data_IF_654041438339
#
_entry.id   IF_654041438339
#
_cell.length_a   1.000
_cell.length_b   1.000
_cell.length_c   1.000
_cell.angle_alpha   90.00
_cell.angle_beta   90.00
_cell.angle_gamma   90.00
#
_symmetry.space_group_name_H-M   'P 1'
#
loop_
_entity.id
_entity.type
_entity.pdbx_description
1 polymer ?
#
# COMPACT_ATOMS: atom_id res chain seq x y z
N UNK A 1 -15.70 -51.27 59.59
CA UNK A 1 -15.47 -51.85 58.11
C UNK A 1 -14.86 -50.24 57.45
N UNK A 2 -14.47 -50.40 56.07
CA UNK A 2 -13.25 -49.21 56.06
C UNK A 2 -14.03 -47.74 55.37
N UNK A 3 -13.22 -46.51 55.57
CA UNK A 3 -13.48 -45.85 55.36
C UNK A 3 -13.15 -45.73 53.47
N UNK A 4 -14.19 -44.65 52.90
CA UNK A 4 -13.66 -44.61 51.13
C UNK A 4 -14.51 -43.06 51.19
N UNK A 5 -13.80 -41.99 51.55
CA UNK A 5 -13.93 -40.71 51.19
C UNK A 5 -13.60 -40.25 49.28
N UNK A 6 -13.96 -40.33 48.62
CA UNK A 6 -13.69 -39.89 46.94
C UNK A 6 -13.35 -38.30 47.14
N UNK A 7 -12.48 -38.48 46.92
CA UNK A 7 -12.14 -36.60 46.95
C UNK A 7 -12.03 -36.72 45.24
N UNK A 8 -12.98 -35.84 44.56
CA UNK A 8 -12.75 -35.58 42.86
C UNK A 8 -11.99 -34.46 42.95
N UNK A 9 -10.46 -34.37 42.44
CA UNK A 9 -9.64 -33.41 42.19
C UNK A 9 -9.97 -33.55 40.86
N UNK A 10 -10.79 -31.78 40.86
CA UNK A 10 -11.01 -31.34 39.05
C UNK A 10 -9.67 -30.40 39.03
N UNK A 11 -8.86 -30.75 37.87
CA UNK A 11 -7.97 -30.42 37.46
C UNK A 11 -8.42 -29.29 36.71
N UNK A 12 -8.64 -27.87 36.94
CA UNK A 12 -8.65 -26.73 36.22
C UNK A 12 -7.64 -26.45 35.22
N UNK A 13 -7.34 -26.82 33.97
CA UNK A 13 -6.64 -26.99 32.81
C UNK A 13 -6.93 -25.27 32.57
N UNK A 14 -5.97 -24.30 32.96
CA UNK A 14 -5.50 -22.86 32.48
C UNK A 14 -4.47 -23.41 31.30
N UNK A 15 -5.34 -23.54 30.52
CA UNK A 15 -4.52 -23.50 28.78
C UNK A 15 -4.06 -21.61 28.81
N UNK A 16 -2.94 -21.43 29.20
CA UNK A 16 -2.39 -20.12 28.74
C UNK A 16 -2.44 -20.28 26.99
N UNK A 17 -3.61 -19.57 26.44
CA UNK A 17 -3.60 -18.75 25.65
C UNK A 17 -2.39 -18.36 24.97
N UNK A 18 -1.43 -18.80 24.40
CA UNK A 18 -0.30 -18.35 24.30
C UNK A 18 -0.53 -17.19 23.15
N UNK A 19 -0.42 -15.92 23.09
CA UNK A 19 -0.93 -15.00 22.39
C UNK A 19 0.13 -15.22 21.28
N UNK A 20 -0.54 -15.26 20.11
CA UNK A 20 0.11 -15.59 18.79
C UNK A 20 0.44 -14.45 18.31
N UNK A 21 2.21 -14.50 18.83
CA UNK A 21 3.13 -13.28 18.20
C UNK A 21 2.60 -12.71 16.73
N UNK A 22 1.47 -12.18 16.71
CA UNK A 22 1.39 -11.74 15.52
C UNK A 22 2.21 -10.69 14.60
N UNK A 23 3.22 -10.17 15.11
CA UNK A 23 4.61 -9.55 14.36
C UNK A 23 5.86 -10.39 14.52
N UNK A 24 5.66 -11.73 14.41
CA UNK A 24 6.76 -13.03 14.68
C UNK A 24 7.84 -12.40 13.29
N UNK A 25 7.85 -11.85 12.54
CA UNK A 25 8.89 -11.40 11.41
C UNK A 25 9.28 -10.18 11.44
N UNK A 26 8.28 -9.40 12.41
CA UNK A 26 9.26 -8.55 12.96
C UNK A 26 10.45 -8.50 14.00
N UNK A 27 11.52 -8.08 13.68
CA UNK A 27 12.80 -7.85 14.33
C UNK A 27 12.17 -7.20 15.47
N UNK A 28 12.81 -7.48 16.75
CA UNK A 28 12.97 -7.11 18.08
C UNK A 28 13.46 -5.41 18.67
N UNK A 29 13.10 -4.66 17.62
CA UNK A 29 13.41 -3.12 17.31
C UNK A 29 12.71 -1.96 17.89
N UNK A 30 13.04 -1.17 18.13
CA UNK A 30 12.12 0.55 18.59
C UNK A 30 10.87 0.28 17.93
N UNK A 31 11.41 0.57 16.35
CA UNK A 31 10.08 0.17 15.55
C UNK A 31 8.34 -0.42 15.85
N UNK A 32 8.86 -2.00 16.16
CA UNK A 32 8.53 -3.05 16.47
C UNK A 32 7.28 -2.36 18.02
N UNK A 33 8.28 -1.99 18.78
CA UNK A 33 8.03 -1.74 19.95
C UNK A 33 6.57 -0.62 20.15
N UNK A 34 7.05 0.81 19.22
CA UNK A 34 6.68 1.63 19.04
C UNK A 34 5.40 1.54 18.34
N UNK A 35 4.89 0.33 17.49
CA UNK A 35 3.89 0.08 16.83
C UNK A 35 2.77 -0.91 17.84
N UNK A 36 3.58 -1.78 18.78
CA UNK A 36 2.57 -2.31 19.69
C UNK A 36 2.19 -1.28 20.58
N UNK A 37 2.69 -0.49 21.03
CA UNK A 37 2.45 0.31 22.23
C UNK A 37 1.71 1.18 21.55
N UNK A 38 1.55 1.61 20.58
CA UNK A 38 0.82 2.74 19.89
C UNK A 38 -0.68 1.78 19.77
N UNK A 39 -0.52 1.16 19.16
CA UNK A 39 -1.77 0.06 19.11
C UNK A 39 -2.61 -0.49 20.63
N UNK A 40 -1.43 -0.71 21.38
CA UNK A 40 -2.51 -0.73 22.69
C UNK A 40 -3.02 0.28 23.55
N UNK A 41 -2.09 1.53 23.08
CA UNK A 41 -2.44 2.36 23.96
C UNK A 41 -3.85 3.36 23.21
N UNK A 42 -3.64 3.25 21.95
CA UNK A 42 -4.81 3.87 20.65
C UNK A 42 -6.26 2.92 21.10
N UNK A 43 -5.79 1.63 21.73
CA UNK A 43 -7.16 0.80 21.61
C UNK A 43 -7.91 0.51 22.83
N UNK A 44 -7.37 0.93 23.92
CA UNK A 44 -7.44 0.87 25.77
C UNK A 44 -8.51 1.75 25.80
N UNK A 45 -9.35 1.89 26.16
CA UNK A 45 -10.61 2.15 26.79
C UNK A 45 -9.73 3.42 27.98
N UNK A 46 -10.31 4.34 28.24
CA UNK A 46 -9.84 5.08 29.55
C UNK A 46 -8.30 5.46 29.05
N UNK A 47 -7.43 5.44 28.16
CA UNK A 47 -6.27 5.70 27.42
C UNK A 47 -6.83 7.19 27.21
N UNK A 48 -6.01 8.25 27.30
CA UNK A 48 -5.71 9.53 26.66
C UNK A 48 -5.13 9.30 25.62
N UNK A 49 -4.89 8.28 24.85
CA UNK A 49 -4.87 8.25 23.27
C UNK A 49 -5.77 7.53 23.01
N UNK A 50 -6.77 7.16 23.44
CA UNK A 50 -7.60 6.05 22.70
C UNK A 50 -8.44 6.45 21.45
N UNK A 51 -8.62 5.64 20.45
CA UNK A 51 -9.31 5.87 19.22
C UNK A 51 -10.39 5.72 19.37
N UNK A 52 -11.52 6.05 19.11
CA UNK A 52 -12.71 5.13 18.59
C UNK A 52 -12.93 4.26 17.43
N UNK A 53 -13.72 3.07 17.70
CA UNK A 53 -13.59 2.30 16.46
C UNK A 53 -13.76 2.72 14.91
N UNK A 54 -14.53 3.86 14.96
CA UNK A 54 -15.18 4.76 14.07
C UNK A 54 -14.13 5.65 13.66
N UNK A 55 -13.12 5.71 13.90
CA UNK A 55 -11.80 6.49 13.55
C UNK A 55 -10.22 6.31 13.04
N UNK A 56 -10.49 5.06 13.37
CA UNK A 56 -9.19 3.43 13.60
C UNK A 56 -8.94 3.40 12.00
N UNK A 57 -8.84 4.44 10.97
CA UNK A 57 -8.03 4.24 9.72
C UNK A 57 -6.81 4.44 9.77
N UNK A 58 -6.14 3.62 9.27
CA UNK A 58 -4.29 3.49 8.66
C UNK A 58 -4.61 3.75 7.00
N UNK A 59 -3.37 4.23 6.44
CA UNK A 59 -2.81 4.25 5.14
C UNK A 59 -1.59 3.88 5.20
N UNK A 60 -1.60 2.89 3.95
CA UNK A 60 -0.15 2.19 3.56
C UNK A 60 0.22 2.96 2.03
N UNK A 61 1.25 3.14 1.91
CA UNK A 61 2.33 2.88 0.74
C UNK A 61 1.35 1.54 -0.19
N UNK A 62 1.87 1.65 -1.45
CA UNK A 62 2.22 -0.05 -1.28
C UNK A 62 3.61 -0.28 -2.24
N UNK A 63 4.11 0.24 -3.45
CA UNK A 63 5.62 0.25 -3.61
C UNK A 63 6.31 0.42 -3.01
N UNK A 64 7.16 0.14 -2.71
CA UNK A 64 8.23 -0.05 -1.78
C UNK A 64 8.22 -0.06 -0.13
N UNK A 65 6.94 -0.48 0.09
CA UNK A 65 6.12 -0.73 1.18
C UNK A 65 5.50 -1.40 1.89
N UNK A 66 4.49 -2.26 0.84
CA UNK A 66 3.44 -3.21 0.92
C UNK A 66 4.87 -4.45 0.59
N UNK A 67 5.55 -4.24 -1.24
CA UNK A 67 5.66 -4.79 -2.03
C UNK A 67 7.22 -4.28 -2.47
N UNK A 68 8.16 -5.11 -2.81
CA UNK A 68 9.26 -4.22 -3.94
C UNK A 68 8.91 -3.53 -4.72
N UNK A 69 9.76 -2.63 -5.04
CA UNK A 69 9.55 -1.91 -6.16
C UNK A 69 11.32 -1.40 -6.84
N UNK A 70 11.96 -1.68 -6.56
CA UNK A 70 13.25 -1.54 -7.35
C UNK A 70 13.21 -2.69 -8.24
N UNK A 71 14.35 -3.10 -9.87
CA UNK A 71 14.75 -1.88 -10.20
C UNK A 71 13.09 -1.24 -11.41
N UNK A 72 11.66 -1.47 -11.33
CA UNK A 72 11.22 -1.62 -11.87
C UNK A 72 9.72 -1.65 -10.42
N UNK A 73 8.58 -0.94 -10.65
CA UNK A 73 7.40 -1.44 -9.53
C UNK A 73 6.90 -1.97 -10.96
N UNK A 74 5.73 -2.99 -10.51
CA UNK A 74 5.09 -3.77 -10.69
C UNK A 74 4.24 -3.66 -11.54
N UNK A 75 3.57 -2.28 -11.83
CA UNK A 75 3.08 -1.80 -12.92
C UNK A 75 3.79 -1.35 -14.01
N UNK A 76 4.96 -1.07 -13.80
CA UNK A 76 5.71 -0.44 -14.96
C UNK A 76 6.34 -2.00 -14.99
N UNK A 77 6.73 -3.00 -14.96
CA UNK A 77 6.93 -3.97 -15.30
C UNK A 77 5.68 -4.84 -16.07
N UNK A 78 4.33 -4.33 -15.59
CA UNK A 78 3.25 -5.01 -16.26
C UNK A 78 2.85 -4.46 -17.72
N UNK A 79 3.26 -2.92 -17.63
CA UNK A 79 3.39 -2.00 -18.52
C UNK A 79 4.54 -2.43 -19.75
N UNK A 80 5.21 -2.78 -19.31
CA UNK A 80 6.48 -3.20 -20.28
C UNK A 80 6.26 -4.63 -21.06
N UNK A 81 5.63 -5.42 -20.23
CA UNK A 81 5.84 -7.02 -20.97
C UNK A 81 4.08 -6.37 -21.71
N UNK A 82 3.07 -5.61 -21.43
CA UNK A 82 2.08 -5.58 -22.48
C UNK A 82 2.56 -4.14 -23.49
N UNK A 83 3.39 -3.58 -23.40
CA UNK A 83 3.94 -2.84 -24.92
C UNK A 83 4.42 -4.59 -25.86
N UNK A 84 5.53 -5.22 -25.43
CA UNK A 84 5.77 -6.47 -26.19
C UNK A 84 5.01 -7.22 -25.93
N UNK A 85 3.93 -7.40 -25.86
CA UNK A 85 2.59 -8.45 -26.22
C UNK A 85 1.63 -7.51 -27.59
N UNK A 86 1.60 -6.16 -27.21
CA UNK A 86 0.66 -5.23 -28.46
C UNK A 86 1.75 -4.69 -29.68
N UNK A 87 2.92 -4.79 -29.22
CA UNK A 87 4.01 -4.08 -30.27
C UNK A 87 3.45 -4.85 -31.96
N UNK A 88 3.44 -6.43 -32.11
CA UNK A 88 3.51 -7.06 -33.02
C UNK A 88 1.99 -6.39 -33.87
N UNK A 89 1.15 -5.86 -33.08
CA UNK A 89 -0.31 -5.66 -33.98
C UNK A 89 -0.58 -4.04 -34.16
N UNK A 90 0.69 -3.18 -33.53
CA UNK A 90 0.63 -1.74 -33.85
C UNK A 90 1.97 -1.45 -34.51
N UNK A 91 2.27 -1.36 -35.75
CA UNK A 91 3.08 -0.78 -36.46
C UNK A 91 4.10 0.39 -35.90
N UNK A 92 3.23 1.79 -35.99
CA UNK A 92 2.82 2.69 -35.57
C UNK A 92 3.94 2.88 -34.22
N UNK A 93 4.30 2.20 -33.67
CA UNK A 93 5.07 2.31 -32.19
C UNK A 93 6.66 2.27 -32.32
N UNK A 94 6.99 1.34 -33.64
CA UNK A 94 7.93 1.56 -33.87
C UNK A 94 9.56 2.40 -34.09
N UNK A 95 8.79 3.68 -34.24
CA UNK A 95 9.24 5.23 -34.28
C UNK A 95 9.23 5.84 -32.64
N UNK A 96 8.27 5.21 -32.08
CA UNK A 96 8.51 5.49 -30.63
C UNK A 96 9.48 5.34 -29.42
N UNK A 97 10.01 6.39 -29.34
CA UNK A 97 11.45 6.35 -28.37
C UNK A 97 11.43 5.38 -27.05
N UNK A 98 10.55 5.42 -26.36
CA UNK A 98 10.10 4.57 -25.37
C UNK A 98 10.00 3.67 -25.43
N UNK A 99 8.76 2.83 -26.61
CA UNK A 99 8.89 1.06 -27.20
C UNK A 99 10.28 1.02 -27.49
N UNK A 100 11.26 1.32 -28.24
CA UNK A 100 11.92 1.27 -28.46
C UNK A 100 13.03 0.91 -27.50
N UNK A 101 13.13 1.76 -26.46
CA UNK A 101 13.50 1.35 -25.21
C UNK A 101 13.12 0.24 -24.50
N UNK A 102 11.54 -0.05 -24.64
CA UNK A 102 10.76 -1.02 -23.67
C UNK A 102 11.80 -2.26 -24.87
N UNK A 103 11.44 -2.33 -26.08
CA UNK A 103 12.32 -3.53 -26.83
C UNK A 103 13.14 -4.15 -26.24
N UNK A 104 14.50 -3.03 -26.18
CA UNK A 104 15.61 -3.15 -25.83
C UNK A 104 15.96 -3.99 -24.90
N UNK A 105 14.99 -3.77 -23.86
CA UNK A 105 15.22 -3.86 -22.26
C UNK A 105 15.77 -2.79 -21.47
N UNK A 106 15.72 -1.46 -22.08
CA UNK A 106 16.86 -0.47 -21.52
C UNK A 106 16.17 0.18 -20.53
N UNK A 107 16.43 -1.06 -19.45
CA UNK A 107 15.91 -0.29 -17.66
C UNK A 107 16.47 0.82 -17.29
N UNK A 108 17.62 1.62 -17.82
CA UNK A 108 17.78 2.85 -17.57
C UNK A 108 16.59 4.32 -17.81
N UNK A 109 16.82 3.77 -19.41
CA UNK A 109 15.66 4.70 -20.19
C UNK A 109 14.07 4.53 -19.52
N UNK A 110 14.24 3.42 -19.29
CA UNK A 110 12.46 3.35 -18.76
C UNK A 110 12.41 3.74 -16.95
N UNK A 111 13.73 3.63 -15.89
CA UNK A 111 13.96 4.26 -15.21
C UNK A 111 13.98 5.91 -15.03
N UNK A 112 14.95 6.47 -15.82
CA UNK A 112 14.91 7.75 -15.92
C UNK A 112 13.69 8.78 -16.56
N UNK A 113 12.86 7.52 -17.20
CA UNK A 113 11.38 8.31 -18.05
C UNK A 113 10.40 8.67 -16.68
N UNK A 114 10.33 8.08 -15.59
CA UNK A 114 10.09 8.25 -14.09
C UNK A 114 8.11 8.46 -14.36
N UNK A 115 7.39 9.11 -13.89
CA UNK A 115 6.24 9.54 -14.10
C UNK A 115 5.55 9.38 -15.58
N UNK A 116 5.91 10.53 -16.19
CA UNK A 116 5.85 10.74 -17.53
C UNK A 116 6.14 9.37 -18.57
N UNK A 117 7.01 8.85 -18.29
CA UNK A 117 7.21 7.33 -19.37
C UNK A 117 5.90 5.89 -18.72
N UNK A 118 5.58 5.90 -17.44
CA UNK A 118 4.79 5.01 -17.24
C UNK A 118 3.39 6.12 -17.56
N UNK A 119 3.07 6.95 -17.47
CA UNK A 119 1.71 7.85 -18.18
C UNK A 119 1.72 7.05 -19.39
N UNK A 120 2.92 7.51 -20.53
CA UNK A 120 2.84 7.34 -22.00
C UNK A 120 2.80 5.65 -22.29
N UNK A 121 3.38 4.78 -21.46
CA UNK A 121 3.35 3.72 -21.61
C UNK A 121 1.88 2.90 -21.11
N UNK A 122 1.22 3.49 -20.03
CA UNK A 122 -0.08 3.28 -19.95
C UNK A 122 -1.01 3.72 -20.63
N UNK A 123 -0.93 4.98 -21.59
CA UNK A 123 -2.02 4.99 -22.33
C UNK A 123 -1.75 4.62 -23.51
N UNK A 124 -0.70 3.78 -23.86
CA UNK A 124 -0.21 2.97 -25.41
C UNK A 124 -1.17 1.83 -24.97
N UNK A 125 -1.01 0.95 -23.83
CA UNK A 125 -1.16 -0.17 -23.44
C UNK A 125 -2.77 -0.50 -22.87
N UNK A 126 -3.40 0.44 -22.70
CA UNK A 126 -4.45 0.51 -21.62
C UNK A 126 -5.57 0.99 -22.06
N UNK A 127 -5.61 2.05 -22.39
CA UNK A 127 -6.20 3.29 -22.79
C UNK A 127 -7.34 3.21 -24.32
N UNK A 128 -8.69 2.89 -23.91
CA UNK A 128 -9.41 2.52 -24.94
C UNK A 128 -10.27 1.27 -24.70
N UNK A 129 -9.66 0.18 -23.83
CA UNK A 129 -10.00 -1.13 -23.66
C UNK A 129 -10.96 -0.83 -22.41
N UNK A 130 -11.92 -1.73 -22.06
CA UNK A 130 -12.86 -2.08 -20.82
C UNK A 130 -12.16 -2.26 -19.64
N UNK A 131 -12.69 -1.92 -18.18
CA UNK A 131 -11.95 -2.06 -16.79
C UNK A 131 -12.00 -3.53 -16.88
N UNK A 132 -13.05 -4.83 -17.10
CA UNK A 132 -13.61 -5.79 -17.37
C UNK A 132 -11.82 -6.59 -18.11
N UNK A 133 -11.84 -6.11 -19.41
CA UNK A 133 -10.66 -6.42 -20.01
C UNK A 133 -9.14 -6.63 -19.71
N UNK A 134 -9.16 -4.84 -19.27
CA UNK A 134 -7.92 -4.32 -18.26
C UNK A 134 -7.95 -5.74 -16.69
N UNK A 135 -8.87 -6.23 -16.47
CA UNK A 135 -8.77 -7.22 -14.85
C UNK A 135 -8.24 -7.83 -15.40
N UNK A 136 -8.68 -8.29 -16.24
CA UNK A 136 -8.40 -9.67 -16.57
C UNK A 136 -6.77 -10.25 -17.50
N UNK A 137 -6.59 -8.92 -17.87
CA UNK A 137 -4.69 -8.83 -18.20
C UNK A 137 -4.52 -8.73 -17.20
N UNK A 138 -4.42 -8.25 -16.19
CA UNK A 138 -3.47 -7.77 -14.85
C UNK A 138 -3.70 -9.36 -14.31
N UNK A 139 -4.88 -9.68 -13.88
CA UNK A 139 -4.99 -11.35 -13.03
C UNK A 139 -3.82 -12.34 -13.90
N UNK A 140 -4.28 -12.71 -15.38
CA UNK A 140 -3.03 -13.15 -16.25
C UNK A 140 -1.56 -12.96 -15.97
N UNK A 141 -1.65 -11.89 -15.52
CA UNK A 141 -0.03 -11.64 -15.78
C UNK A 141 0.36 -11.95 -14.55
N UNK A 142 -0.56 -11.44 -13.02
CA UNK A 142 0.06 -11.90 -11.77
C UNK A 142 0.27 -13.63 -11.85
N UNK A 143 -0.75 -13.83 -12.66
CA UNK A 143 -0.89 -15.54 -12.48
C UNK A 143 0.46 -16.25 -13.09
N UNK A 144 1.12 -15.92 -14.43
CA UNK A 144 2.20 -16.54 -15.36
C UNK A 144 3.82 -15.58 -15.39
N UNK A 145 3.85 -14.57 -14.86
CA UNK A 145 4.59 -13.97 -14.93
C UNK A 145 5.29 -14.07 -13.46
N UNK A 146 7.04 -14.21 -13.04
CA UNK A 146 7.71 -14.38 -11.96
C UNK A 146 8.70 -12.81 -11.93
N UNK A 147 9.03 -12.47 -10.66
CA UNK A 147 10.44 -11.41 -10.69
C UNK A 147 11.54 -12.19 -10.92
N UNK A 148 12.22 -11.78 -11.97
CA UNK A 148 13.61 -12.45 -12.03
C UNK A 148 14.74 -13.14 -11.27
N UNK A 149 15.04 -11.89 -10.17
CA UNK A 149 15.61 -11.70 -9.25
C UNK A 149 15.04 -12.85 -8.34
N UNK A 150 14.30 -12.98 -7.76
CA UNK A 150 13.63 -13.66 -6.89
C UNK A 150 13.47 -15.15 -7.53
N UNK A 151 13.22 -15.19 -8.58
CA UNK A 151 12.09 -16.25 -9.23
C UNK A 151 10.64 -17.00 -8.85
N UNK A 152 9.63 -16.07 -8.17
CA UNK A 152 8.80 -16.00 -7.47
C UNK A 152 7.75 -15.06 -8.12
N UNK A 153 6.87 -15.72 -8.38
CA UNK A 153 5.58 -14.89 -8.52
C UNK A 153 5.29 -13.74 -8.10
N UNK A 154 4.71 -12.43 -8.83
CA UNK A 154 4.41 -11.23 -8.33
C UNK A 154 3.75 -11.39 -7.22
N UNK A 155 2.65 -11.92 -6.84
CA UNK A 155 1.51 -12.23 -5.96
C UNK A 155 1.86 -12.85 -4.97
N UNK A 156 2.96 -13.13 -4.88
CA UNK A 156 3.87 -14.06 -3.70
C UNK A 156 4.86 -12.57 -2.92
N UNK A 157 5.51 -11.64 -3.42
CA UNK A 157 5.98 -10.89 -2.95
C UNK A 157 6.14 -9.74 -2.34
N UNK A 158 4.88 -9.62 -1.67
CA UNK A 158 4.54 -8.98 -0.52
C UNK A 158 5.62 -9.15 0.43
N UNK A 159 5.72 -8.40 1.22
CA UNK A 159 6.66 -8.37 2.63
C UNK A 159 5.59 -8.80 3.86
N UNK A 160 6.45 -9.98 4.28
CA UNK A 160 5.71 -10.71 5.72
C UNK A 160 5.67 -9.74 6.76
N UNK A 161 6.67 -9.35 6.94
CA UNK A 161 6.18 -8.24 8.07
C UNK A 161 5.13 -7.57 8.14
N UNK A 162 5.05 -7.49 6.80
CA UNK A 162 4.17 -6.13 6.36
C UNK A 162 2.77 -6.36 6.46
N UNK A 163 2.65 -7.50 5.84
CA UNK A 163 1.32 -8.45 5.65
C UNK A 163 0.79 -8.56 7.46
N UNK A 164 1.89 -9.39 8.14
CA UNK A 164 1.56 -9.63 9.78
C UNK A 164 0.97 -7.82 10.23
N UNK A 165 1.76 -7.01 10.14
CA UNK A 165 1.34 -5.47 10.45
C UNK A 165 -0.04 -5.13 10.18
N UNK A 166 -0.50 -5.54 8.41
CA UNK A 166 -2.04 -5.39 8.63
C UNK A 166 -2.92 -6.24 9.26
N UNK A 167 -2.47 -7.34 9.27
CA UNK A 167 -3.38 -8.64 10.41
C UNK A 167 -3.46 -7.87 11.37
N UNK A 168 -1.74 -7.70 12.42
CA UNK A 168 -2.52 -7.13 13.45
C UNK A 168 -3.01 -5.67 13.91
N UNK A 169 -3.28 -5.11 12.77
CA UNK A 169 -4.06 -3.44 13.27
C UNK A 169 -5.35 -3.97 12.59
N UNK A 170 -5.74 -4.70 11.56
CA UNK A 170 -7.23 -5.60 11.38
C UNK A 170 -8.03 -6.18 13.13
N UNK A 171 -7.04 -6.98 13.29
CA UNK A 171 -7.26 -7.78 14.82
C UNK A 171 -7.44 -6.46 15.67
N UNK A 172 -7.09 -5.56 15.52
CA UNK A 172 -7.20 -4.21 16.93
C UNK A 172 -8.29 -3.21 16.27
N UNK A 173 -9.10 -3.75 15.50
CA UNK A 173 -10.40 -3.05 14.92
C UNK A 173 -9.62 -1.46 13.53
N UNK A 174 -8.66 -1.64 13.45
CA UNK A 174 -8.23 -0.92 12.40
C UNK A 174 -8.91 -1.43 11.25
N UNK A 175 -9.09 -0.18 10.04
CA UNK A 175 -9.10 -0.29 8.93
C UNK A 175 -8.00 0.17 7.94
N UNK A 176 -7.12 -0.98 6.99
CA UNK A 176 -6.48 -0.67 6.59
C UNK A 176 -6.64 -0.52 5.33
N UNK A 177 -5.95 0.77 4.58
CA UNK A 177 -6.30 1.43 3.04
C UNK A 177 -4.80 1.14 2.34
N UNK A 178 -5.00 1.23 1.17
CA UNK A 178 -3.26 1.64 0.15
C UNK A 178 -3.89 2.79 -0.19
N UNK A 179 -3.28 3.82 -0.12
CA UNK A 179 -2.63 4.64 -0.52
C UNK A 179 -1.43 4.81 -1.61
N UNK A 180 -1.52 4.73 -2.60
CA UNK A 180 -0.56 4.84 -3.99
C UNK A 180 -0.52 5.55 -5.10
N UNK A 181 0.70 5.85 -5.67
CA UNK A 181 1.02 6.33 -7.08
C UNK A 181 0.49 5.51 -7.76
N UNK A 182 0.76 4.12 -8.06
CA UNK A 182 0.22 2.98 -8.17
C UNK A 182 -1.30 3.42 -9.25
N UNK A 183 -1.32 2.56 -10.58
CA UNK A 183 -2.99 2.33 -11.00
C UNK A 183 -3.85 1.96 -9.79
N UNK A 184 -5.01 2.89 -9.47
CA UNK A 184 -6.08 2.22 -8.65
C UNK A 184 -6.64 0.88 -9.14
N UNK A 185 -6.79 0.97 -10.56
CA UNK A 185 -7.50 -0.28 -11.31
C UNK A 185 -6.25 -2.03 -10.92
N UNK A 186 -4.73 -1.48 -11.51
CA UNK A 186 -4.41 -2.50 -10.87
C UNK A 186 -3.75 -2.97 -9.64
N UNK A 187 -3.72 -2.21 -8.60
CA UNK A 187 -3.39 -2.89 -7.49
C UNK A 187 -4.76 -3.48 -7.18
N UNK A 188 -6.42 -2.55 -7.30
CA UNK A 188 -7.19 -3.78 -7.10
C UNK A 188 -7.33 -4.88 -7.02
N UNK A 189 -7.07 -5.51 -8.52
CA UNK A 189 -7.25 -6.83 -8.83
C UNK A 189 -6.57 -8.23 -8.42
N UNK A 190 -4.72 -7.29 -7.18
CA UNK A 190 -4.47 -8.23 -6.45
C UNK A 190 -4.29 -7.65 -4.73
N UNK A 191 -5.47 -6.63 -4.79
CA UNK A 191 -4.72 -6.23 -2.97
C UNK A 191 -5.49 -6.87 -2.19
N UNK A 192 -7.00 -7.23 -2.50
CA UNK A 192 -7.67 -8.40 -1.36
C UNK A 192 -7.33 -10.07 -1.39
N UNK A 193 -6.30 -10.47 -2.12
CA UNK A 193 -5.41 -11.93 -2.59
C UNK A 193 -4.25 -11.59 -1.50
N UNK A 194 -3.43 -10.04 -1.61
CA UNK A 194 -2.36 -10.52 -0.92
C UNK A 194 -2.29 -9.48 0.24
N UNK A 195 -2.99 -9.05 0.68
CA UNK A 195 -3.21 -7.97 1.76
C UNK A 195 -4.04 -8.24 2.99
N UNK A 196 -6.07 -8.85 2.28
CA UNK A 196 -7.06 -8.92 2.43
C UNK A 196 -7.55 -7.11 2.78
N UNK A 197 -6.89 -6.29 2.09
CA UNK A 197 -7.80 -4.95 1.69
C UNK A 197 -8.49 -5.03 0.39
N UNK A 198 -10.15 -5.29 0.98
CA UNK A 198 -11.04 -5.11 -0.56
C UNK A 198 -10.78 -3.95 -1.23
N UNK A 199 -11.13 -3.95 -2.55
CA UNK A 199 -10.82 -3.06 -3.40
C UNK A 199 -11.70 -1.84 -3.20
N UNK A 200 -12.71 -1.38 -2.52
CA UNK A 200 -12.93 -0.32 -2.13
C UNK A 200 -11.91 0.40 -0.92
N UNK A 201 -11.09 -0.52 -0.32
CA UNK A 201 -9.82 0.37 1.00
C UNK A 201 -8.82 0.29 -0.60
N UNK A 202 -8.79 0.84 -1.57
CA UNK A 202 -7.59 0.90 -2.00
C UNK A 202 -7.88 2.63 -3.43
N UNK A 203 -6.79 3.50 -2.82
CA UNK A 203 -6.71 4.51 -3.34
C UNK A 203 -5.67 4.31 -4.38
N UNK A 204 -6.09 4.90 -5.48
CA UNK A 204 -4.54 5.20 -6.36
C UNK A 204 -4.67 6.40 -7.63
N UNK A 205 -3.61 6.44 -8.01
CA UNK A 205 -3.83 6.61 -9.65
C UNK A 205 -5.01 6.51 -10.97
N UNK A 206 -5.67 7.69 -11.19
CA UNK A 206 -6.59 7.17 -11.88
C UNK A 206 -6.71 7.91 -12.93
N UNK A 207 -8.03 7.48 -13.66
CA UNK A 207 -8.37 8.50 -15.21
C UNK A 207 -9.97 8.20 -14.81
N UNK A 208 -10.78 9.01 -15.78
CA UNK A 208 -12.37 8.79 -15.63
C UNK A 208 -12.63 7.73 -16.72
N UNK A 209 -13.20 6.89 -16.08
CA UNK A 209 -14.16 5.69 -17.15
C UNK A 209 -15.01 6.37 -17.96
N UNK A 210 -15.24 6.06 -19.16
CA UNK A 210 -16.50 6.25 -20.25
C UNK A 210 -17.52 5.37 -19.80
N UNK A 211 -18.43 5.53 -19.13
CA UNK A 211 -20.17 4.49 -19.63
C UNK A 211 -20.73 4.86 -20.97
N UNK A 212 -20.73 3.10 -21.38
CA UNK A 212 -21.80 3.14 -22.55
C UNK A 212 -22.67 1.63 -22.49
N UNK A 213 -23.79 2.28 -23.13
CA UNK A 213 -24.40 1.18 -23.32
C UNK A 213 -24.53 0.13 -24.86
N UNK A 214 -24.38 -0.89 -24.85
CA UNK A 214 -24.45 -1.68 -25.72
C UNK A 214 -25.16 -3.02 -25.71
N UNK A 215 -25.08 -3.73 -27.03
CA UNK A 215 -26.08 -4.59 -27.51
C UNK A 215 -25.76 -5.58 -25.96
N UNK A 216 -24.84 -5.69 -25.87
CA UNK A 216 -24.32 -7.23 -24.57
C UNK A 216 -24.48 -6.73 -23.05
N UNK A 217 -25.29 -5.15 -22.48
CA UNK A 217 -25.09 -4.65 -21.50
C UNK A 217 -24.18 -3.40 -21.47
N UNK A 218 -23.64 -2.85 -20.03
CA UNK A 218 -23.39 -1.86 -19.59
C UNK A 218 -21.87 -1.96 -19.72
N UNK A 219 -20.68 -1.35 -20.29
CA UNK A 219 -19.48 -1.25 -19.95
C UNK A 219 -18.98 0.31 -19.81
N UNK A 220 -17.43 0.34 -18.96
CA UNK A 220 -17.18 1.03 -18.40
C UNK A 220 -15.70 0.68 -19.55
N UNK A 221 -15.27 1.97 -20.61
CA UNK A 221 -14.16 2.14 -20.47
C UNK A 221 -13.15 3.08 -20.04
N UNK A 222 -11.96 2.55 -19.78
CA UNK A 222 -10.64 3.17 -19.63
C UNK A 222 -10.41 4.44 -20.64
N UNK A 223 -10.40 5.57 -19.95
CA UNK A 223 -9.53 6.70 -20.66
C UNK A 223 -8.56 7.51 -19.79
N UNK A 224 -8.28 8.25 -21.31
CA UNK A 224 -7.08 9.19 -20.23
C UNK A 224 -7.60 10.88 -20.00
N UNK A 225 -8.83 10.74 -19.74
CA UNK A 225 -9.66 12.40 -19.21
C UNK A 225 -9.53 12.09 -17.77
N UNK A 226 -9.22 13.53 -17.27
CA UNK A 226 -9.23 13.95 -15.94
C UNK A 226 -8.46 12.98 -15.39
N UNK A 227 -7.00 12.73 -15.87
CA UNK A 227 -5.95 11.53 -15.07
C UNK A 227 -5.07 12.41 -13.93
N UNK A 228 -5.41 11.60 -12.88
CA UNK A 228 -5.00 12.46 -11.67
C UNK A 228 -4.15 11.20 -11.22
N UNK A 229 -2.62 11.79 -11.21
CA UNK A 229 -1.30 10.93 -10.16
C UNK A 229 -1.65 11.16 -8.44
N UNK A 230 -1.76 9.85 -8.10
CA UNK A 230 -2.00 9.64 -6.34
C UNK A 230 -0.46 9.68 -5.46
N UNK A 231 0.43 10.41 -6.17
CA UNK A 231 1.83 11.32 -5.09
C UNK A 231 1.97 11.94 -4.63
N UNK A 232 3.13 11.87 -3.98
CA UNK A 232 3.71 13.02 -3.14
C UNK A 232 2.35 14.20 -2.01
N UNK A 233 1.77 15.64 -2.88
CA UNK A 233 1.12 15.90 -2.20
C UNK A 233 -0.58 16.25 -2.53
N UNK A 234 -0.71 14.82 -3.48
CA UNK A 234 -1.91 14.42 -4.02
C UNK A 234 -2.57 13.04 -2.84
N UNK A 235 -1.98 12.97 -2.51
CA UNK A 235 -1.88 11.38 -1.69
C UNK A 235 -2.93 12.05 -0.78
N UNK A 236 -2.70 13.36 0.02
CA UNK A 236 -4.01 14.12 1.04
C UNK A 236 -4.92 13.95 0.62
N UNK A 237 -5.13 14.96 -0.60
CA UNK A 237 -6.32 15.50 -1.87
C UNK A 237 -7.40 14.05 -1.78
N UNK A 238 -6.62 12.74 -2.16
CA UNK A 238 -7.24 11.96 -2.47
C UNK A 238 -7.63 10.71 -1.44
N UNK A 239 -7.05 11.13 -0.55
CA UNK A 239 -7.18 10.70 0.98
C UNK A 239 -8.80 11.64 1.18
N UNK A 240 -8.91 12.72 1.14
CA UNK A 240 -10.08 13.32 1.57
C UNK A 240 -10.91 12.84 0.69
N UNK A 241 -10.93 12.90 -0.90
CA UNK A 241 -11.73 12.33 -1.71
C UNK A 241 -12.44 11.37 -1.51
N UNK A 242 -11.66 10.11 -1.47
CA UNK A 242 -12.17 8.46 -1.62
C UNK A 242 -12.69 7.94 -0.02
N UNK A 243 -11.77 8.69 0.81
CA UNK A 243 -11.54 8.01 2.52
C UNK A 243 -12.80 8.85 2.98
N UNK A 244 -13.05 10.49 2.95
CA UNK A 244 -13.59 11.02 3.70
C UNK A 244 -13.33 11.37 5.29
N UNK A 245 -12.26 10.84 5.20
CA UNK A 245 -11.83 10.71 7.15
C UNK A 245 -10.56 11.05 6.90
N UNK A 246 -9.59 11.44 8.19
CA UNK A 246 -8.60 11.88 8.45
C UNK A 246 -7.98 10.14 9.32
N UNK A 247 -6.53 8.96 8.13
CA UNK A 247 -5.70 8.22 8.91
C UNK A 247 -5.05 8.94 10.06
N UNK A 248 -5.36 7.79 11.03
CA UNK A 248 -4.48 8.08 12.34
C UNK A 248 -3.19 7.67 13.01
N UNK A 249 -3.04 6.98 11.25
CA UNK A 249 -1.38 6.52 11.31
C UNK A 249 -1.44 6.42 9.89
N UNK A 250 0.06 6.05 9.09
CA UNK A 250 0.84 6.08 8.27
C UNK A 250 1.81 5.15 8.32
N UNK A 251 1.85 4.42 6.81
CA UNK A 251 3.13 3.51 6.61
C UNK A 251 3.95 3.54 5.39
N UNK A 252 5.08 4.08 5.32
CA UNK A 252 5.09 4.44 3.78
C UNK A 252 6.77 4.84 4.32
N UNK A 253 7.88 5.15 2.83
CA UNK A 253 9.37 4.77 2.22
C UNK A 253 9.51 6.15 1.94
N UNK A 254 8.26 6.91 1.31
CA UNK A 254 8.36 8.39 1.19
C UNK A 254 7.70 9.45 1.98
N UNK A 255 8.26 10.48 2.38
CA UNK A 255 7.93 11.45 3.35
C UNK A 255 6.41 12.23 2.85
N UNK A 256 6.23 11.59 1.77
CA UNK A 256 4.90 12.90 1.41
C UNK A 256 3.20 12.71 2.33
N UNK A 257 2.92 10.98 2.86
CA UNK A 257 1.59 11.02 3.01
C UNK A 257 2.12 11.40 4.59
N UNK A 258 2.98 11.75 5.11
CA UNK A 258 2.77 12.07 6.93
C UNK A 258 2.18 13.52 7.15
N UNK A 259 2.45 14.22 5.68
CA UNK A 259 1.86 15.52 5.89
C UNK A 259 0.18 15.71 6.60
N UNK A 260 -0.47 14.45 5.86
CA UNK A 260 -1.88 14.38 5.51
C UNK A 260 -2.62 13.84 7.40
N UNK A 261 -1.74 12.97 8.17
CA UNK A 261 -1.77 12.45 9.30
C UNK A 261 -1.71 13.45 10.85
N UNK A 262 -0.95 14.56 10.38
CA UNK A 262 0.00 15.56 11.26
C UNK A 262 -1.56 16.68 11.44
N UNK A 263 -2.25 17.00 12.43
CA UNK A 263 -3.03 17.90 13.25
C UNK A 263 -2.33 19.10 12.94
N UNK A 264 -2.31 20.45 12.59
CA UNK A 264 -1.50 21.49 12.95
C UNK A 264 -2.25 22.05 14.27
N UNK A 265 -1.92 21.17 15.36
CA UNK A 265 -2.06 22.29 16.60
C UNK A 265 -0.69 23.81 16.24
N UNK A 266 -1.73 24.49 16.26
CA UNK A 266 -1.08 25.80 16.30
C UNK A 266 -0.80 26.01 17.50
N UNK A 267 0.63 26.48 17.75
CA UNK A 267 1.56 26.82 18.81
C UNK A 267 1.89 28.07 17.97
N UNK A 268 1.36 29.07 18.08
CA UNK A 268 1.92 30.46 18.07
C UNK A 268 3.09 30.69 18.53
N UNK A 269 3.92 30.51 17.14
CA UNK A 269 5.30 31.69 18.19
C UNK A 269 5.79 32.52 17.03
N UNK A 270 6.35 33.44 16.80
CA UNK A 270 6.25 34.49 15.87
C UNK A 270 7.87 34.67 15.59
N UNK A 271 8.10 34.12 14.26
CA UNK A 271 9.24 34.53 12.90
C UNK A 271 9.36 33.86 12.28
N UNK A 272 9.53 33.61 10.86
CA UNK A 272 9.80 33.17 9.17
C UNK A 272 11.56 33.12 9.51
N UNK A 273 11.87 31.93 8.28
CA UNK A 273 12.80 31.42 7.51
C UNK A 273 14.12 30.73 7.93
N UNK A 274 14.81 29.87 8.01
CA UNK A 274 15.21 28.84 6.56
C UNK A 274 15.52 27.66 6.66
N UNK A 275 15.62 27.20 5.90
CA UNK A 275 16.63 25.49 5.52
C UNK A 275 17.38 24.86 6.35
N UNK A 276 17.17 23.32 6.32
CA UNK A 276 17.97 22.11 6.45
C UNK A 276 19.25 22.35 7.66
N UNK A 277 19.24 21.88 8.77
CA UNK A 277 20.44 20.52 8.83
C UNK A 277 20.51 19.80 10.35
N UNK A 278 20.48 18.61 10.60
CA UNK A 278 20.38 17.31 11.33
C UNK A 278 20.73 18.02 12.71
N UNK A 279 20.06 17.54 14.05
CA UNK A 279 20.50 16.95 15.23
C UNK A 279 21.06 17.16 16.07
N UNK A 280 21.05 17.80 17.30
CA UNK A 280 20.75 16.58 18.66
C UNK A 280 19.71 17.15 19.68
N UNK A 281 19.37 15.73 20.31
CA UNK A 281 18.50 15.33 21.10
C UNK A 281 18.21 16.38 22.08
N UNK A 282 16.77 16.77 22.92
CA UNK A 282 16.58 16.87 24.44
C UNK A 282 15.21 16.72 24.66
N UNK A 283 14.97 16.12 25.50
CA UNK A 283 13.82 15.64 26.45
C UNK A 283 12.59 16.39 26.27
N UNK A 284 11.58 16.39 26.09
CA UNK A 284 10.12 16.65 26.79
C UNK A 284 8.78 17.17 25.57
N UNK A 285 7.96 16.13 26.33
CA UNK A 285 6.42 16.03 25.32
C UNK A 285 5.81 16.77 24.17
N UNK A 286 5.11 15.20 23.99
CA UNK A 286 4.33 14.99 22.43
C UNK A 286 4.69 14.61 21.55
N UNK A 287 4.37 13.72 20.81
CA UNK A 287 4.12 12.35 20.48
C UNK A 287 4.59 11.55 19.81
N UNK A 288 5.69 10.35 19.42
CA UNK A 288 6.32 10.00 19.03
C UNK A 288 4.88 9.11 17.95
N UNK A 289 5.34 9.01 16.95
CA UNK A 289 4.79 8.05 15.88
C UNK A 289 5.67 7.51 15.43
N UNK A 290 5.45 6.57 14.41
CA UNK A 290 6.74 5.54 14.07
C UNK A 290 6.96 6.00 12.34
N UNK A 291 8.23 6.58 12.43
CA UNK A 291 8.55 6.63 11.23
C UNK A 291 9.98 5.18 11.08
N UNK A 292 9.75 4.03 10.02
CA UNK A 292 10.57 2.77 9.95
C UNK A 292 11.77 3.43 9.09
N UNK A 293 12.45 2.71 9.71
CA UNK A 293 14.02 3.02 8.53
C UNK A 293 14.19 2.37 7.41
N UNK A 294 15.11 3.09 6.60
CA UNK A 294 15.21 2.72 5.15
C UNK A 294 15.00 1.09 5.32
N UNK A 295 14.87 0.62 3.83
CA UNK A 295 14.87 -0.64 3.86
C UNK A 295 15.54 -1.72 3.94
N UNK A 296 17.16 -1.15 3.85
CA UNK A 296 18.48 -1.91 4.15
C UNK A 296 18.54 -2.84 6.18
N UNK A 297 17.21 -2.38 6.80
CA UNK A 297 17.30 -3.40 8.10
C UNK A 297 15.98 -3.69 8.48
N UNK A 298 15.05 -4.53 7.34
CA UNK A 298 14.27 -5.67 7.62
C UNK A 298 14.96 -7.10 7.87
#
# INVERSE_FOLDING_TARGET
>A
MKKTILISLLLASFGSAASTDMLSAWKDTSAKRAIEQWVQNSTREGSPDFIPLNKRYVVFDNDGTLWPEAPLTFQLQFAVDEVKRLEPQHPEWKNDPLVAAVMKNDLKTLATSGEKGLLQLLALTHSGMTTEEFSQRVSDWFDHHQDKRSGCRYDQLGYQPMRQLLDYLRANGFKTWIVSGGGIDFMRVVSEKMYAIPPEQVIGSFALSEFSLTDNGTQLRKTMKGAFNDDAAAKPVAIHLFMGQRPVAAFAIATAIWRCCSTPRRIRTTKPLSCWSTIPMRRGNTPTTAILPPAESW
#
